data_IF_484969377263
#
_entry.id   IF_484969377263
#
_cell.length_a   1.000
_cell.length_b   1.000
_cell.length_c   1.000
_cell.angle_alpha   90.00
_cell.angle_beta   90.00
_cell.angle_gamma   90.00
#
_symmetry.space_group_name_H-M   'P 1'
#
loop_
_entity.id
_entity.type
_entity.pdbx_description
1 polymer ?
#
# COMPACT_ATOMS: atom_id res chain seq x y z
N UNK A 1 -20.06 7.44 7.09
CA UNK A 1 -20.23 7.31 5.48
C UNK A 1 -19.85 6.10 4.73
N UNK A 2 -20.56 6.71 3.40
CA UNK A 2 -20.03 5.53 2.48
C UNK A 2 -18.66 5.02 2.11
N UNK A 3 -18.41 4.15 2.00
CA UNK A 3 -16.80 3.50 1.88
C UNK A 3 -16.88 3.76 0.46
N UNK A 4 -15.73 3.73 0.57
CA UNK A 4 -15.00 3.72 -1.48
C UNK A 4 -14.32 2.59 -1.88
N UNK A 5 -14.71 1.79 -2.76
CA UNK A 5 -14.14 1.01 -3.09
C UNK A 5 -13.39 1.32 -4.37
N UNK A 6 -11.81 0.96 -4.14
CA UNK A 6 -10.88 1.57 -5.23
C UNK A 6 -10.21 0.31 -6.07
N UNK A 7 -10.12 0.68 -7.27
CA UNK A 7 -9.47 0.08 -8.49
C UNK A 7 -7.80 0.35 -8.86
N UNK A 8 -7.42 -0.66 -8.95
CA UNK A 8 -5.71 -0.07 -9.25
C UNK A 8 -4.92 0.05 -7.47
N UNK A 9 -5.39 -0.59 -6.41
CA UNK A 9 -5.29 -0.17 -5.11
C UNK A 9 -3.53 -0.21 -4.99
N UNK A 10 -2.87 -0.70 -5.59
CA UNK A 10 -1.21 -1.26 -5.50
C UNK A 10 -0.39 -0.54 -6.71
N UNK A 11 -1.15 0.58 -8.00
CA UNK A 11 -1.13 1.54 -8.48
C UNK A 11 -0.36 0.85 -9.61
N UNK A 12 -1.03 -0.12 -10.15
CA UNK A 12 -0.25 -0.79 -11.37
C UNK A 12 0.83 -2.04 -10.73
N UNK A 13 1.00 -1.68 -9.65
CA UNK A 13 2.11 -3.39 -8.87
C UNK A 13 3.07 -2.44 -8.32
N UNK A 14 3.08 -1.07 -8.90
CA UNK A 14 4.41 -0.33 -8.34
C UNK A 14 4.44 -0.08 -6.64
N UNK A 15 3.35 -0.30 -5.99
CA UNK A 15 3.53 -0.99 -4.76
C UNK A 15 3.75 -2.51 -4.38
N UNK A 16 3.28 -3.20 -5.24
CA UNK A 16 3.49 -4.51 -4.93
C UNK A 16 4.80 -5.20 -6.06
N UNK A 17 5.92 -4.59 -5.76
CA UNK A 17 7.61 -4.89 -6.04
C UNK A 17 7.32 -4.85 -7.41
N UNK A 18 6.93 -3.93 -8.33
CA UNK A 18 7.24 -3.59 -9.70
C UNK A 18 8.19 -2.42 -9.44
N UNK A 19 7.48 -1.41 -8.77
CA UNK A 19 8.50 -0.36 -8.48
C UNK A 19 8.19 0.45 -9.72
N UNK A 20 9.48 1.02 -10.40
CA UNK A 20 9.66 2.16 -11.58
C UNK A 20 9.13 1.43 -12.76
N UNK A 21 8.92 -0.03 -12.40
CA UNK A 21 8.32 -0.70 -14.18
C UNK A 21 6.97 -0.54 -14.03
N UNK A 22 6.19 -0.07 -12.98
CA UNK A 22 4.68 0.30 -13.37
C UNK A 22 4.27 1.14 -13.53
N UNK A 23 4.99 1.84 -14.68
CA UNK A 23 4.31 2.42 -15.84
C UNK A 23 4.00 3.73 -15.53
N UNK A 24 2.68 4.72 -15.76
CA UNK A 24 2.55 6.30 -15.01
C UNK A 24 2.55 6.85 -13.90
N UNK A 25 2.62 4.97 -12.77
CA UNK A 25 2.73 5.39 -11.57
C UNK A 25 4.10 5.96 -11.00
N UNK A 26 5.15 5.31 -11.71
CA UNK A 26 6.96 5.98 -11.52
C UNK A 26 6.71 7.36 -11.22
N UNK A 27 7.36 8.00 -10.60
CA UNK A 27 7.99 9.29 -10.31
C UNK A 27 8.36 9.94 -8.72
N UNK A 28 9.05 10.79 -8.43
CA UNK A 28 9.61 11.37 -7.36
C UNK A 28 8.71 10.60 -6.45
N UNK A 29 7.82 11.45 -5.88
CA UNK A 29 6.60 11.44 -5.30
C UNK A 29 5.97 10.12 -4.49
N UNK A 30 5.97 9.06 -5.89
CA UNK A 30 6.13 7.85 -5.74
C UNK A 30 6.74 7.37 -5.08
N UNK A 31 7.95 7.32 -5.58
CA UNK A 31 9.35 7.05 -5.18
C UNK A 31 9.73 7.22 -3.68
N UNK A 32 9.23 8.68 -3.28
CA UNK A 32 9.88 8.85 -1.51
C UNK A 32 8.56 7.92 -0.71
N UNK A 33 7.40 7.70 -1.17
CA UNK A 33 6.34 6.97 -0.59
C UNK A 33 6.58 5.59 -0.49
N UNK A 34 7.10 5.05 -1.79
CA UNK A 34 7.90 3.19 -1.79
C UNK A 34 8.89 2.99 -0.88
N UNK A 35 9.56 4.54 -1.14
CA UNK A 35 10.88 4.35 0.18
C UNK A 35 10.62 4.19 1.30
N UNK A 36 9.79 4.98 1.89
CA UNK A 36 8.63 5.07 3.53
C UNK A 36 7.85 3.44 3.69
N UNK A 37 7.51 3.82 2.33
CA UNK A 37 6.63 2.16 2.88
C UNK A 37 7.13 0.58 3.31
N UNK A 38 8.77 1.03 2.04
CA UNK A 38 9.80 0.00 2.38
C UNK A 38 10.57 0.29 3.77
N UNK A 39 10.53 0.92 4.33
CA UNK A 39 11.67 1.22 5.73
C UNK A 39 10.60 1.32 6.87
N UNK A 40 9.03 1.59 6.85
CA UNK A 40 8.13 0.64 7.46
C UNK A 40 7.91 -0.55 7.72
N UNK A 41 8.16 -1.45 6.87
CA UNK A 41 7.75 -2.55 6.13
C UNK A 41 8.20 -3.43 7.30
N UNK A 42 10.32 -2.75 7.20
CA UNK A 42 11.01 -3.38 7.81
C UNK A 42 11.04 -3.37 9.16
N UNK A 43 10.35 -2.18 9.70
CA UNK A 43 9.98 -2.37 10.88
C UNK A 43 8.88 -2.71 11.54
N UNK A 44 7.98 -3.09 10.79
CA UNK A 44 6.90 -3.80 11.69
C UNK A 44 7.00 -5.28 11.20
N UNK A 45 7.74 -5.90 10.56
CA UNK A 45 8.25 -7.36 10.33
C UNK A 45 7.02 -7.72 8.84
N UNK A 46 6.83 -6.52 8.04
CA UNK A 46 5.55 -7.07 7.11
C UNK A 46 6.55 -6.69 5.69
N UNK A 47 5.68 -6.52 4.66
CA UNK A 47 5.73 -6.43 3.44
C UNK A 47 5.40 -5.09 3.00
N UNK A 48 6.14 -4.26 1.91
CA UNK A 48 5.67 -2.68 1.45
C UNK A 48 4.37 -3.45 0.65
N UNK A 49 3.90 -3.79 0.24
CA UNK A 49 2.73 -4.15 -0.25
C UNK A 49 1.68 -4.07 0.71
N UNK A 50 1.67 -4.12 2.13
CA UNK A 50 1.06 -4.67 3.04
C UNK A 50 1.25 -3.39 3.90
N UNK A 51 2.08 -2.96 4.34
CA UNK A 51 2.19 -1.41 4.44
C UNK A 51 0.96 -0.47 3.74
N UNK A 52 1.10 -0.64 2.33
CA UNK A 52 0.59 0.39 1.18
C UNK A 52 -0.67 -0.05 1.39
N UNK A 53 -1.38 -1.44 1.44
CA UNK A 53 -2.72 -1.71 1.63
C UNK A 53 -3.56 -0.91 2.69
N UNK A 54 -2.40 -1.18 3.67
CA UNK A 54 -3.21 -0.92 5.17
C UNK A 54 -3.19 0.66 5.31
N UNK A 55 -2.56 1.48 4.72
CA UNK A 55 -2.35 2.67 4.47
C UNK A 55 -4.09 3.07 3.87
N UNK A 56 -4.38 2.72 3.20
CA UNK A 56 -5.69 2.80 2.42
C UNK A 56 -7.04 2.92 3.70
N UNK A 57 -6.49 1.82 4.44
CA UNK A 57 -7.64 1.95 5.59
C UNK A 57 -7.98 3.07 6.28
N UNK A 58 -7.00 3.47 6.22
CA UNK A 58 -6.81 4.65 6.94
C UNK A 58 -7.72 5.97 6.68
N UNK A 59 -7.28 5.98 5.46
CA UNK A 59 -8.23 7.32 4.79
C UNK A 59 -9.88 7.32 5.04
N UNK A 60 -10.42 8.58 4.94
CA UNK A 60 -11.30 9.00 4.82
C UNK A 60 -12.04 9.54 3.73
N UNK A 61 -13.58 8.93 3.12
CA UNK A 61 -14.08 8.23 3.64
C UNK A 61 -13.30 6.65 3.81
N UNK A 62 -13.48 5.41 4.24
CA UNK A 62 -12.79 4.30 4.24
C UNK A 62 -12.60 3.91 2.85
N UNK A 63 -11.76 3.37 2.86
CA UNK A 63 -11.48 2.47 1.66
C UNK A 63 -11.24 1.38 1.68
N UNK A 64 -11.60 0.50 1.11
CA UNK A 64 -11.45 -0.93 0.76
C UNK A 64 -10.59 -0.85 -0.53
N UNK A 65 -9.67 -1.53 -0.59
CA UNK A 65 -9.15 -1.89 -1.70
C UNK A 65 -9.60 -3.02 -2.83
N UNK A 66 -9.88 -2.92 -4.14
CA UNK A 66 -9.56 -4.04 -4.66
C UNK A 66 -8.47 -4.74 -5.61
N UNK A 67 -8.03 -5.40 -5.08
CA UNK A 67 -6.98 -6.35 -6.14
C UNK A 67 -7.24 -7.50 -6.52
N UNK A 68 -6.54 -7.59 -8.00
CA UNK A 68 -7.10 -9.30 -8.18
C UNK A 68 -5.70 -9.51 -8.95
N UNK A 69 -5.32 -11.17 -8.20
CA UNK A 69 -3.55 -11.62 -9.02
C UNK A 69 -4.21 -13.01 -9.33
N UNK A 70 -3.60 -13.71 -10.13
CA UNK A 70 -3.63 -15.05 -10.45
C UNK A 70 -2.54 -16.03 -9.69
N UNK A 71 -1.78 -14.90 -8.70
CA UNK A 71 -0.56 -16.03 -8.11
C UNK A 71 -1.15 -15.56 -6.85
N UNK A 72 -1.12 -17.50 -5.99
CA UNK A 72 -1.81 -17.51 -4.78
C UNK A 72 -0.75 -16.24 -3.72
N UNK A 73 0.63 -16.85 -4.09
CA UNK A 73 1.55 -15.86 -3.05
C UNK A 73 1.12 -14.18 -2.85
N UNK A 74 0.63 -13.46 -4.03
CA UNK A 74 0.40 -11.99 -3.91
C UNK A 74 -1.19 -12.20 -3.29
N UNK A 75 -1.74 -13.38 -3.33
CA UNK A 75 -3.09 -13.27 -2.76
C UNK A 75 -2.65 -13.08 -1.23
N UNK A 76 -1.62 -14.10 -0.68
CA UNK A 76 -1.52 -14.10 0.64
C UNK A 76 -0.86 -13.29 1.58
N UNK A 77 -0.28 -12.06 0.50
CA UNK A 77 0.23 -11.50 1.06
C UNK A 77 -0.45 -10.57 1.16
N UNK A 78 -1.03 -9.74 0.35
CA UNK A 78 -2.40 -8.45 0.03
C UNK A 78 -3.62 -8.80 1.00
N UNK A 79 -3.89 -10.17 1.42
CA UNK A 79 -4.46 -10.75 2.84
C UNK A 79 -3.36 -10.26 4.19
N UNK A 80 -2.64 -10.38 4.09
CA UNK A 80 -1.82 -10.05 5.54
C UNK A 80 -1.53 -8.88 5.50
N UNK A 81 -2.18 -7.84 4.68
CA UNK A 81 -2.34 -6.30 5.30
C UNK A 81 -3.51 -6.38 6.23
N UNK A 82 -4.52 -7.15 5.86
CA UNK A 82 -5.37 -6.82 7.26
C UNK A 82 -4.98 -6.58 8.52
N UNK A 83 -3.59 -7.36 8.80
CA UNK A 83 -3.24 -7.49 10.24
C UNK A 83 -2.20 -6.47 10.35
N UNK A 84 -2.23 -5.36 9.52
CA UNK A 84 -0.95 -4.40 10.11
C UNK A 84 -1.62 -3.14 10.41
N UNK A 85 -1.21 -2.76 11.66
CA UNK A 85 -1.86 -1.58 12.23
C UNK A 85 -0.84 -0.61 12.12
N UNK A 86 -1.82 0.93 11.56
CA UNK A 86 -0.80 1.95 11.76
C UNK A 86 -1.28 2.96 12.25
N UNK A 87 -0.36 3.43 13.12
CA UNK A 87 -0.84 4.85 14.04
C UNK A 87 -1.17 5.98 13.18
N UNK A 88 -2.10 6.79 13.70
CA UNK A 88 -2.04 8.08 12.96
C UNK A 88 -0.70 9.05 12.49
N UNK A 89 0.61 8.73 13.35
CA UNK A 89 1.52 9.29 13.14
C UNK A 89 2.16 8.71 11.73
N UNK A 90 2.36 7.45 11.56
CA UNK A 90 2.51 6.57 10.57
C UNK A 90 2.32 6.92 9.46
N UNK A 91 0.86 6.94 9.42
CA UNK A 91 -0.18 7.09 8.47
C UNK A 91 0.16 8.45 7.30
N UNK A 92 0.39 9.57 8.32
CA UNK A 92 0.61 11.16 8.51
C UNK A 92 1.92 10.68 7.26
N UNK A 93 3.26 10.18 8.13
CA UNK A 93 4.35 10.28 7.70
C UNK A 93 4.53 9.59 6.22
N UNK A 94 3.47 8.50 5.97
CA UNK A 94 3.67 7.62 5.03
C UNK A 94 3.70 8.86 3.35
N UNK A 95 2.15 9.58 4.05
CA UNK A 95 1.93 10.66 2.82
C UNK A 95 2.93 11.86 3.01
N UNK A 96 3.63 12.03 3.61
CA UNK A 96 4.41 13.79 4.13
C UNK A 96 5.35 13.53 3.87
N UNK A 97 6.08 12.86 4.54
CA UNK A 97 7.80 12.31 4.85
C UNK A 97 8.05 12.76 6.19
#
# INVERSE_FOLDING_TARGET
GFPLVVYSATAGGYFAGLGHDAGPYAGPANEARFARATELAARLGCTPTQVALAYLRHQEPVVIPLFGTGDPAHLAEALGSAAVRLDPQQVRWLRDG
#
